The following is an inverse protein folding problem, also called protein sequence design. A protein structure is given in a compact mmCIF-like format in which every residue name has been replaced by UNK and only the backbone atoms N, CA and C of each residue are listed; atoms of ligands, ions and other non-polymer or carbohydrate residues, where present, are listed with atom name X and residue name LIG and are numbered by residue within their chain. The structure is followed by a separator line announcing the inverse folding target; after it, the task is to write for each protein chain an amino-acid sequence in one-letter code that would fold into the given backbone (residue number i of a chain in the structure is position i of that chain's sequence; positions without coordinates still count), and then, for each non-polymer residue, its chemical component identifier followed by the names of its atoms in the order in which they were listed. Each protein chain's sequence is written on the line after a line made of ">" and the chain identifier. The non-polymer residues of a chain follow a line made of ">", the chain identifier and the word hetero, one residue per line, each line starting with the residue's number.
data_IF_863626464271
#
_entry.id   IF_863626464271
#
_cell.length_a   1.000
_cell.length_b   1.000
_cell.length_c   1.000
_cell.angle_alpha   90.00
_cell.angle_beta   90.00
_cell.angle_gamma   90.00
#
_symmetry.space_group_name_H-M   'P 1'
#
loop_
_entity.id
_entity.type
_entity.pdbx_description
1 polymer ?
#
# COMPACT_ATOMS: atom_id res chain seq x y z
N UNK A 1 6.55 -10.25 22.47
CA UNK A 1 6.59 -9.30 20.97
C UNK A 1 7.43 -9.85 20.15
N UNK A 2 8.73 -10.41 20.30
CA UNK A 2 9.41 -10.31 18.75
C UNK A 2 8.23 -11.73 18.21
N UNK A 3 8.43 -12.80 19.10
CA UNK A 3 7.77 -14.23 18.83
C UNK A 3 6.44 -13.73 18.27
N UNK A 4 5.27 -12.72 18.69
CA UNK A 4 4.45 -12.77 17.81
C UNK A 4 4.24 -11.85 16.28
N UNK A 5 5.47 -10.59 16.47
CA UNK A 5 5.74 -10.34 15.48
C UNK A 5 6.00 -11.54 14.26
N UNK A 6 7.13 -12.36 14.50
CA UNK A 6 7.17 -13.30 13.62
C UNK A 6 6.01 -14.39 13.72
N UNK A 7 5.00 -14.68 14.11
CA UNK A 7 3.93 -15.52 14.10
C UNK A 7 3.20 -14.59 12.77
N UNK A 8 3.13 -13.46 12.95
CA UNK A 8 2.08 -12.84 11.95
C UNK A 8 2.76 -12.42 10.26
N UNK A 9 4.28 -11.81 10.58
CA UNK A 9 4.70 -11.34 9.75
C UNK A 9 4.67 -11.94 8.20
N UNK A 10 5.02 -13.41 8.58
CA UNK A 10 5.19 -14.28 7.21
C UNK A 10 3.58 -14.16 6.00
N UNK A 11 2.45 -14.13 6.82
CA UNK A 11 1.16 -14.26 6.22
C UNK A 11 0.84 -12.96 5.82
N UNK A 12 1.23 -11.92 6.12
CA UNK A 12 0.99 -10.63 6.06
C UNK A 12 2.21 -10.41 4.70
N UNK A 13 3.38 -10.80 4.58
CA UNK A 13 4.64 -10.58 3.17
C UNK A 13 3.60 -11.73 1.94
N UNK A 14 2.94 -13.16 2.42
CA UNK A 14 2.19 -13.53 1.82
C UNK A 14 1.25 -13.02 0.75
N UNK A 15 0.34 -12.72 1.90
CA UNK A 15 -0.66 -11.73 1.48
C UNK A 15 -0.42 -10.30 0.51
N UNK A 16 0.42 -9.67 0.77
CA UNK A 16 1.07 -8.69 0.21
C UNK A 16 1.66 -8.59 -1.20
N UNK A 17 2.29 -10.46 -1.69
CA UNK A 17 2.90 -10.73 -2.65
C UNK A 17 1.48 -11.29 -3.41
N UNK A 18 0.22 -12.35 -2.89
CA UNK A 18 -0.65 -12.21 -3.67
C UNK A 18 -1.05 -11.03 -4.24
N UNK A 19 -1.96 -10.06 -3.38
CA UNK A 19 -2.22 -8.58 -4.46
C UNK A 19 -0.95 -8.45 -5.91
N UNK A 20 0.07 -8.71 -5.50
CA UNK A 20 1.10 -7.84 -6.40
C UNK A 20 0.60 -9.25 -7.56
N UNK A 21 0.80 -10.34 -7.71
CA UNK A 21 0.53 -11.94 -8.42
C UNK A 21 -0.97 -11.03 -9.13
N UNK A 22 -1.71 -10.71 -8.47
CA UNK A 22 -3.25 -10.66 -8.75
C UNK A 22 -3.43 -8.91 -9.69
N UNK A 23 -2.41 -8.01 -9.54
CA UNK A 23 -2.53 -7.03 -10.79
C UNK A 23 -1.64 -8.09 -11.55
N UNK A 24 -0.62 -8.85 -11.71
CA UNK A 24 0.12 -8.96 -13.32
C UNK A 24 -1.28 -10.17 -13.66
N UNK A 25 -1.60 -10.88 -12.87
CA UNK A 25 -3.00 -11.61 -13.32
C UNK A 25 -3.90 -11.06 -14.49
N UNK A 26 -4.52 -9.75 -13.79
CA UNK A 26 -5.54 -9.16 -14.13
C UNK A 26 -5.36 -7.77 -15.56
N UNK A 27 -3.83 -7.34 -15.44
CA UNK A 27 -3.06 -7.00 -16.78
C UNK A 27 -2.40 -7.70 -17.61
N UNK A 28 -2.59 -8.72 -17.39
CA UNK A 28 -2.46 -9.84 -18.40
C UNK A 28 -3.45 -10.07 -19.18
N UNK A 29 -4.72 -10.53 -18.56
CA UNK A 29 -5.85 -10.76 -18.92
C UNK A 29 -6.81 -9.49 -19.77
N UNK A 30 -6.70 -8.61 -19.12
CA UNK A 30 -7.57 -7.03 -19.56
C UNK A 30 -7.30 -6.36 -20.42
N UNK A 31 -6.85 -6.14 -21.25
CA UNK A 31 -6.86 -4.48 -21.78
C UNK A 31 -6.50 -3.55 -20.57
N UNK A 32 -5.93 -2.36 -21.27
CA UNK A 32 -5.41 -1.52 -20.27
C UNK A 32 -6.68 -0.57 -20.09
N UNK A 33 -7.72 -0.12 -21.12
CA UNK A 33 -9.23 0.34 -20.79
C UNK A 33 -9.64 -0.74 -19.90
N UNK A 34 -9.94 -1.58 -20.06
CA UNK A 34 -10.55 -2.56 -18.93
C UNK A 34 -10.43 -2.35 -17.78
N UNK A 35 -8.77 -2.44 -17.93
CA UNK A 35 -8.23 -2.17 -16.44
C UNK A 35 -8.33 -0.99 -15.77
N UNK A 36 -8.59 0.18 -16.64
CA UNK A 36 -8.68 1.15 -16.17
C UNK A 36 -9.99 1.75 -15.45
N UNK A 37 -10.99 0.93 -16.40
CA UNK A 37 -12.35 0.80 -15.38
C UNK A 37 -12.34 -0.07 -14.08
N UNK A 38 -12.15 -1.16 -14.12
CA UNK A 38 -11.51 -1.83 -12.88
C UNK A 38 -10.90 -1.11 -11.81
N UNK A 39 -9.81 -0.28 -11.79
CA UNK A 39 -8.89 1.08 -11.36
C UNK A 39 -10.01 1.74 -10.71
N UNK A 40 -10.69 2.55 -11.52
CA UNK A 40 -11.48 3.52 -11.11
C UNK A 40 -12.75 2.90 -10.21
N UNK A 41 -13.79 1.58 -10.55
CA UNK A 41 -14.65 1.09 -9.83
C UNK A 41 -13.91 0.43 -8.25
N UNK A 42 -12.69 0.32 -8.20
CA UNK A 42 -12.16 0.05 -6.87
C UNK A 42 -12.33 1.15 -6.19
N UNK A 43 -11.54 2.30 -7.14
CA UNK A 43 -11.52 3.33 -6.20
C UNK A 43 -12.70 4.11 -5.67
N UNK A 44 -13.80 3.72 -6.08
CA UNK A 44 -15.35 4.28 -5.70
C UNK A 44 -15.84 2.93 -5.02
N UNK A 45 -15.50 1.50 -4.88
CA UNK A 45 -15.63 0.77 -3.79
C UNK A 45 -14.81 0.84 -2.27
N UNK A 46 -13.39 1.30 -2.36
CA UNK A 46 -12.61 1.68 -1.35
C UNK A 46 -12.86 2.91 -0.96
N UNK A 47 -13.56 4.36 -1.44
CA UNK A 47 -14.32 5.19 -0.78
C UNK A 47 -15.32 4.97 -0.04
N UNK A 48 -16.06 3.93 -1.08
CA UNK A 48 -17.85 3.37 -0.42
C UNK A 48 -17.19 2.88 1.49
N UNK A 49 -16.38 2.29 0.91
CA UNK A 49 -16.28 1.22 2.41
C UNK A 49 -15.40 1.93 3.43
N UNK A 50 -14.68 3.33 3.28
CA UNK A 50 -14.11 4.10 3.59
C UNK A 50 -14.93 5.10 5.12
N UNK A 51 -16.38 5.31 4.39
CA UNK A 51 -16.89 5.50 4.94
C UNK A 51 -18.24 4.77 5.96
N UNK A 52 -18.67 3.14 5.20
CA UNK A 52 -19.64 2.83 5.28
C UNK A 52 -19.06 1.67 6.87
N UNK A 53 -17.43 1.23 6.31
CA UNK A 53 -17.53 -0.37 7.15
C UNK A 53 -15.78 -0.06 7.73
N UNK A 54 -14.78 0.45 7.07
CA UNK A 54 -13.52 0.42 7.65
C UNK A 54 -13.59 1.19 8.87
N UNK A 55 -13.48 2.08 9.77
CA UNK A 55 -13.64 3.01 10.54
C UNK A 55 -14.12 2.23 11.71
N UNK A 56 -15.26 1.25 11.56
CA UNK A 56 -15.44 -0.24 12.80
C UNK A 56 -13.93 -0.68 13.06
N UNK A 57 -13.55 -1.19 12.01
CA UNK A 57 -12.44 -1.99 12.14
C UNK A 57 -11.50 -1.37 13.12
N UNK A 58 -11.30 -0.14 13.02
CA UNK A 58 -10.14 0.84 13.34
C UNK A 58 -10.49 0.83 15.08
N UNK A 59 -11.96 1.36 15.33
CA UNK A 59 -12.74 1.68 16.26
C UNK A 59 -13.10 0.36 17.01
N UNK A 60 -13.23 -0.65 16.40
CA UNK A 60 -13.04 -1.96 17.11
C UNK A 60 -11.74 -2.64 17.54
N UNK A 61 -10.90 -2.32 16.89
CA UNK A 61 -9.49 -2.61 17.32
C UNK A 61 -9.47 -1.37 18.64
N UNK A 62 -9.64 -0.50 18.96
CA UNK A 62 -9.41 0.44 20.00
C UNK A 62 -10.55 -0.19 21.38
N UNK A 63 -11.85 0.19 21.15
CA UNK A 63 -12.57 0.24 21.76
C UNK A 63 -12.81 -1.47 22.79
N UNK A 64 -12.35 -2.61 21.87
CA UNK A 64 -12.92 -4.07 22.41
C UNK A 64 -11.85 -4.28 23.67
N UNK A 65 -10.51 -4.22 23.54
CA UNK A 65 -9.91 -4.82 24.89
C UNK A 65 -9.95 -4.14 26.10
N UNK A 66 -10.66 -2.92 26.08
CA UNK A 66 -11.28 -2.08 27.13
C UNK A 66 -12.55 -2.55 27.73
N UNK A 67 -13.36 -3.42 27.24
CA UNK A 67 -14.64 -3.77 27.55
C UNK A 67 -14.74 -4.98 28.24
N UNK A 68 -15.58 -5.02 28.96
CA UNK A 68 -16.20 -5.95 29.80
C UNK A 68 -16.34 -7.35 29.01
N UNK A 69 -16.56 -8.47 29.28
CA UNK A 69 -17.16 -9.49 28.10
C UNK A 69 -18.51 -8.87 27.56
N UNK A 70 -19.49 -8.76 28.53
CA UNK A 70 -20.99 -8.28 27.60
C UNK A 70 -20.79 -7.12 26.94
N UNK A 71 -20.10 -6.09 27.24
CA UNK A 71 -20.27 -4.73 26.65
C UNK A 71 -18.99 -5.37 25.41
N UNK A 72 -18.24 -6.24 24.86
CA UNK A 72 -17.73 -6.97 23.50
C UNK A 72 -18.47 -7.26 23.01
N UNK A 73 -19.51 -8.23 23.64
CA UNK A 73 -20.54 -8.97 22.75
C UNK A 73 -21.44 -7.52 22.31
N UNK A 74 -21.58 -6.63 23.16
CA UNK A 74 -22.75 -5.61 22.33
C UNK A 74 -22.21 -4.81 21.18
N UNK A 75 -20.68 -4.53 21.58
CA UNK A 75 -19.91 -3.69 20.32
C UNK A 75 -19.66 -4.74 19.48
N UNK A 76 -19.44 -5.82 19.35
CA UNK A 76 -19.79 -6.69 18.16
C UNK A 76 -20.66 -7.07 17.03
N UNK A 77 -22.03 -7.13 18.38
CA UNK A 77 -23.73 -6.96 17.24
C UNK A 77 -23.72 -5.65 17.16
N UNK A 78 -23.16 -4.66 17.40
CA UNK A 78 -23.54 -3.05 17.23
C UNK A 78 -22.57 -2.74 15.38
N UNK A 79 -21.45 -3.65 15.71
CA UNK A 79 -20.37 -3.57 14.28
C UNK A 79 -21.34 -4.06 13.33
N UNK A 80 -21.81 -5.27 13.80
CA UNK A 80 -22.53 -6.24 12.76
C UNK A 80 -23.76 -5.27 11.66
N UNK A 81 -24.45 -4.67 12.62
CA UNK A 81 -25.67 -3.82 12.55
C UNK A 81 -25.09 -2.96 11.57
N UNK A 82 -24.17 -1.86 12.01
CA UNK A 82 -23.27 -0.95 10.99
C UNK A 82 -23.23 -1.40 9.73
N UNK A 83 -22.11 -2.50 9.50
CA UNK A 83 -21.69 -2.95 8.29
C UNK A 83 -22.88 -3.11 7.44
N UNK A 84 -24.41 -4.11 8.48
CA UNK A 84 -25.16 -4.40 7.19
C UNK A 84 -25.56 -2.84 6.41
N UNK A 85 -25.64 -1.62 7.74
CA UNK A 85 -26.40 -0.73 7.27
C UNK A 85 -25.23 0.19 6.24
N UNK A 86 -24.23 -0.12 6.48
CA UNK A 86 -23.52 0.37 5.73
C UNK A 86 -22.94 -0.12 3.97
N UNK A 87 -23.35 -1.28 4.05
CA UNK A 87 -23.61 -2.00 2.80
C UNK A 87 -24.37 -1.46 1.99
N UNK A 88 -25.79 -1.36 2.92
CA UNK A 88 -27.21 -1.09 1.96
C UNK A 88 -26.93 0.33 1.66
N UNK A 89 -26.66 1.21 2.55
CA UNK A 89 -26.12 2.64 2.12
C UNK A 89 -24.93 2.78 0.86
N UNK A 90 -24.37 1.69 0.91
CA UNK A 90 -22.98 1.98 0.08
C UNK A 90 -23.40 1.13 -1.20
N UNK A 91 -24.95 0.58 -1.63
CA UNK A 91 -25.25 -0.18 -2.68
C UNK A 91 -26.14 1.16 -3.25
N UNK A 92 -26.55 1.83 -2.19
CA UNK A 92 -27.36 3.60 -3.38
C UNK A 92 -26.36 4.50 -3.83
N UNK A 93 -25.02 4.34 -3.00
CA UNK A 93 -24.20 5.28 -3.70
C UNK A 93 -23.16 4.20 -4.93
N UNK A 94 -23.10 3.30 -4.82
CA UNK A 94 -22.96 2.64 -6.03
C UNK A 94 -23.96 2.91 -7.02
N UNK A 95 -24.93 2.66 -6.49
CA UNK A 95 -25.82 2.54 -7.52
C UNK A 95 -25.89 3.97 -8.48
N UNK A 96 -26.40 5.15 -7.64
CA UNK A 96 -26.22 6.84 -7.77
C UNK A 96 -24.61 6.72 -8.71
N UNK A 97 -23.57 6.46 -8.20
CA UNK A 97 -22.74 7.25 -9.29
C UNK A 97 -22.20 6.09 -10.55
N UNK A 98 -22.63 4.84 -10.83
CA UNK A 98 -23.28 3.98 -12.02
C UNK A 98 -24.33 4.93 -12.63
N UNK A 99 -25.34 5.08 -12.12
CA UNK A 99 -26.76 6.07 -12.81
C UNK A 99 -26.15 7.54 -13.44
N UNK A 100 -25.51 8.31 -12.75
CA UNK A 100 -24.84 9.78 -12.61
C UNK A 100 -23.46 9.55 -14.38
N UNK A 101 -22.91 8.40 -14.01
CA UNK A 101 -22.06 8.31 -15.10
C UNK A 101 -22.07 7.32 -16.23
N UNK A 102 -23.63 7.22 -16.52
CA UNK A 102 -24.29 6.36 -17.59
C UNK A 102 -23.83 5.51 -17.86
N UNK A 103 -23.16 4.25 -16.88
CA UNK A 103 -22.62 2.96 -16.35
C UNK A 103 -23.35 1.94 -15.69
N UNK A 104 -24.81 2.05 -15.46
CA UNK A 104 -25.48 1.31 -14.70
C UNK A 104 -25.87 0.41 -15.41
N UNK A 105 -25.27 -0.87 -15.35
CA UNK A 105 -25.79 -2.16 -15.49
C UNK A 105 -25.82 -3.00 -14.40
N UNK A 106 -26.66 -3.57 -14.73
CA UNK A 106 -27.33 -4.49 -13.16
C UNK A 106 -26.17 -5.66 -12.55
N UNK A 107 -25.36 -6.29 -13.68
CA UNK A 107 -24.33 -7.45 -13.46
C UNK A 107 -23.38 -6.47 -12.43
N UNK A 108 -22.94 -4.97 -12.91
CA UNK A 108 -21.84 -4.65 -12.62
C UNK A 108 -22.03 -4.53 -10.95
N UNK A 109 -23.48 -3.56 -10.68
CA UNK A 109 -23.85 -3.04 -9.52
C UNK A 109 -24.21 -3.71 -8.39
N UNK A 110 -24.56 -5.09 -8.94
CA UNK A 110 -24.51 -6.48 -7.91
C UNK A 110 -23.54 -6.92 -7.45
N UNK A 111 -22.23 -6.78 -8.47
CA UNK A 111 -20.99 -7.65 -7.91
C UNK A 111 -19.83 -6.88 -7.35
N UNK A 112 -20.19 -5.62 -7.79
CA UNK A 112 -20.03 -4.31 -6.95
C UNK A 112 -20.51 -4.61 -5.29
N UNK A 113 -21.61 -4.21 -5.29
CA UNK A 113 -22.36 -4.54 -4.21
C UNK A 113 -21.80 -5.62 -3.22
N UNK A 114 -22.04 -6.66 -3.56
CA UNK A 114 -21.68 -8.04 -2.90
C UNK A 114 -20.36 -7.82 -2.58
N UNK A 115 -19.30 -7.78 -3.59
CA UNK A 115 -17.69 -7.16 -3.28
C UNK A 115 -17.58 -6.37 -1.91
N UNK A 116 -18.32 -5.15 -2.17
CA UNK A 116 -18.23 -4.52 -0.79
C UNK A 116 -18.86 -5.09 0.53
N UNK A 117 -19.97 -5.74 0.34
CA UNK A 117 -20.40 -6.16 1.52
C UNK A 117 -20.04 -7.23 2.24
N UNK A 118 -19.30 -8.51 1.26
CA UNK A 118 -18.48 -9.45 1.57
C UNK A 118 -17.47 -8.94 2.06
N UNK A 119 -16.85 -8.15 1.25
CA UNK A 119 -15.52 -8.03 1.81
C UNK A 119 -15.66 -7.10 2.89
N UNK A 120 -16.07 -6.12 3.26
CA UNK A 120 -16.78 -5.30 4.90
C UNK A 120 -16.60 -6.88 6.06
N UNK A 121 -17.77 -7.90 5.67
CA UNK A 121 -17.74 -8.73 6.83
C UNK A 121 -16.40 -9.15 7.07
N UNK A 122 -15.45 -9.95 5.93
CA UNK A 122 -14.74 -10.50 5.44
C UNK A 122 -14.18 -9.94 6.88
N UNK A 123 -13.50 -8.53 6.68
CA UNK A 123 -12.49 -7.68 7.28
C UNK A 123 -12.78 -7.40 9.06
N UNK A 124 -14.18 -7.44 9.18
CA UNK A 124 -14.64 -7.57 10.50
C UNK A 124 -14.21 -8.60 11.30
N UNK A 125 -14.44 -9.72 10.48
CA UNK A 125 -14.46 -10.88 11.43
C UNK A 125 -13.43 -11.84 11.41
N UNK A 126 -11.90 -11.18 10.40
CA UNK A 126 -11.25 -11.11 10.32
C UNK A 126 -10.17 -10.45 12.07
N UNK A 127 -10.25 -9.22 11.76
CA UNK A 127 -10.19 -7.83 13.48
C UNK A 127 -10.36 -8.79 14.52
N UNK A 128 -11.64 -9.62 14.32
CA UNK A 128 -12.39 -9.76 15.54
C UNK A 128 -11.38 -11.42 16.54
N UNK A 129 -11.07 -12.05 14.97
CA UNK A 129 -10.13 -13.25 15.12
C UNK A 129 -8.86 -12.58 15.72
N UNK A 130 -8.36 -11.92 15.03
CA UNK A 130 -7.00 -11.20 15.87
C UNK A 130 -7.12 -10.78 16.90
N UNK A 131 -8.76 -9.96 17.54
CA UNK A 131 -8.17 -9.32 18.81
C UNK A 131 -8.78 -10.28 20.08
N UNK A 132 -9.42 -11.49 19.20
CA UNK A 132 -9.69 -12.68 20.35
C UNK A 132 -8.60 -13.76 20.32
N UNK A 133 -7.34 -13.25 19.86
CA UNK A 133 -6.17 -14.69 20.09
C UNK A 133 -6.48 -15.66 19.23
N UNK A 134 -7.10 -16.11 17.86
CA UNK A 134 -7.65 -16.83 17.15
C UNK A 134 -6.57 -16.98 16.14
N UNK A 135 -4.98 -17.31 15.87
CA UNK A 135 -4.01 -16.87 15.35
C UNK A 135 -4.33 -17.64 14.19
N UNK A 136 -4.85 -19.18 14.57
CA UNK A 136 -4.84 -20.35 13.28
C UNK A 136 -5.93 -20.07 12.23
N UNK A 137 -7.02 -19.61 12.55
CA UNK A 137 -7.86 -19.09 12.11
C UNK A 137 -7.75 -17.62 11.15
N UNK A 138 -7.49 -16.74 11.86
CA UNK A 138 -7.18 -15.43 11.25
C UNK A 138 -5.58 -15.89 9.98
N UNK A 139 -5.08 -16.70 10.34
CA UNK A 139 -3.98 -17.33 9.20
C UNK A 139 -4.10 -17.83 8.38
N UNK A 140 -5.33 -18.99 8.37
CA UNK A 140 -5.92 -19.63 7.55
C UNK A 140 -7.28 -19.06 6.36
N UNK A 141 -7.60 -18.28 6.86
CA UNK A 141 -8.26 -17.37 5.99
C UNK A 141 -7.82 -16.04 5.08
N UNK A 142 -6.84 -15.34 5.84
CA UNK A 142 -5.66 -14.66 4.91
C UNK A 142 -5.31 -15.33 3.87
N UNK A 143 -4.59 -16.56 4.03
CA UNK A 143 -3.67 -17.53 3.34
C UNK A 143 -4.89 -17.73 2.38
N UNK A 144 -6.07 -18.13 2.76
CA UNK A 144 -7.03 -18.83 1.62
C UNK A 144 -7.75 -17.44 0.55
N UNK A 145 -7.82 -16.35 1.30
CA UNK A 145 -8.29 -15.72 0.58
C UNK A 145 -7.12 -14.82 -0.52
N UNK A 146 -6.48 -14.82 -0.04
CA UNK A 146 -5.19 -14.57 -1.06
C UNK A 146 -4.60 -15.29 -2.11
N UNK A 147 -4.82 -16.80 -2.14
CA UNK A 147 -4.50 -17.84 -2.77
C UNK A 147 -5.93 -18.06 -3.63
N UNK A 148 -6.93 -17.99 -3.09
CA UNK A 148 -8.08 -17.56 -3.85
C UNK A 148 -8.19 -16.77 -4.93
N UNK A 149 -7.51 -15.64 -4.47
CA UNK A 149 -7.97 -14.48 -4.90
C UNK A 149 -7.42 -14.30 -6.67
N UNK A 150 -6.16 -14.83 -6.35
CA UNK A 150 -5.04 -15.39 -7.52
C UNK A 150 -5.64 -16.25 -8.78
N UNK A 151 -6.24 -17.51 -7.90
CA UNK A 151 -6.34 -18.20 -8.59
C UNK A 151 -8.01 -18.31 -9.51
N UNK A 152 -8.51 -18.11 -8.72
CA UNK A 152 -10.12 -17.61 -9.32
C UNK A 152 -10.18 -16.60 -10.02
N UNK A 153 -9.52 -15.35 -10.01
CA UNK A 153 -8.84 -14.68 -10.97
C UNK A 153 -8.76 -15.50 -12.47
N UNK A 154 -7.20 -15.91 -12.41
CA UNK A 154 -6.78 -17.08 -13.26
C UNK A 154 -8.16 -17.52 -14.06
N UNK A 155 -8.83 -18.03 -13.27
CA UNK A 155 -10.11 -18.93 -13.77
C UNK A 155 -11.02 -18.34 -14.46
N UNK A 156 -11.53 -17.32 -13.48
CA UNK A 156 -12.69 -16.74 -14.20
C UNK A 156 -12.05 -15.52 -15.66
N UNK A 157 -11.01 -14.97 -15.43
CA UNK A 157 -10.81 -14.21 -16.88
C UNK A 157 -10.23 -15.03 -17.59
N UNK A 158 -9.26 -16.12 -17.51
CA UNK A 158 -9.12 -17.20 -18.51
C UNK A 158 -10.94 -18.06 -19.33
N UNK A 159 -11.96 -17.93 -18.45
CA UNK A 159 -13.25 -17.96 -19.32
C UNK A 159 -13.94 -16.80 -19.77
N UNK A 160 -13.69 -15.60 -19.50
CA UNK A 160 -14.35 -14.23 -19.79
C UNK A 160 -13.74 -13.27 -19.44
N UNK A 161 -12.25 -12.67 -19.91
CA UNK A 161 -11.70 -11.50 -19.76
C UNK A 161 -12.64 -10.01 -19.42
N UNK A 162 -13.61 -9.75 -18.70
CA UNK A 162 -14.15 -8.82 -18.07
C UNK A 162 -14.13 -8.19 -16.85
N UNK A 163 -14.61 -7.35 -16.47
CA UNK A 163 -14.37 -6.77 -15.33
C UNK A 163 -14.86 -6.93 -14.22
N UNK A 164 -16.38 -7.64 -14.61
CA UNK A 164 -17.34 -8.38 -14.31
C UNK A 164 -16.88 -9.79 -13.45
N UNK A 165 -15.73 -10.73 -14.60
CA UNK A 165 -15.23 -11.79 -13.96
C UNK A 165 -13.77 -11.23 -13.15
N UNK A 166 -13.41 -10.76 -13.34
CA UNK A 166 -12.30 -9.62 -12.10
C UNK A 166 -12.95 -9.71 -10.86
N UNK A 167 -14.28 -8.98 -10.83
CA UNK A 167 -14.71 -8.24 -9.24
C UNK A 167 -15.30 -9.68 -9.12
N UNK A 168 -15.80 -11.16 -9.87
CA UNK A 168 -16.79 -11.76 -9.04
C UNK A 168 -15.58 -12.56 -8.57
N UNK A 169 -14.60 -12.68 -8.67
CA UNK A 169 -13.55 -13.79 -8.34
C UNK A 169 -13.13 -12.96 -7.14
N UNK A 170 -12.98 -11.53 -7.20
CA UNK A 170 -12.05 -10.97 -5.74
C UNK A 170 -13.43 -11.51 -4.71
N UNK A 171 -14.73 -11.73 -4.93
CA UNK A 171 -15.65 -11.35 -4.50
C UNK A 171 -15.83 -13.22 -3.46
N UNK A 172 -15.76 -13.65 -4.27
CA UNK A 172 -15.83 -15.07 -4.13
C UNK A 172 -14.43 -15.64 -3.25
N UNK A 173 -13.34 -14.79 -3.70
CA UNK A 173 -12.34 -14.94 -2.55
C UNK A 173 -12.42 -14.72 -1.37
N UNK A 174 -12.80 -13.82 -0.68
CA UNK A 174 -13.10 -13.11 0.15
C UNK A 174 -14.50 -13.73 1.10
N UNK A 175 -15.49 -14.40 0.10
CA UNK A 175 -16.40 -15.13 0.36
C UNK A 175 -15.85 -16.67 1.25
N UNK A 176 -14.71 -16.98 0.32
CA UNK A 176 -14.31 -18.38 0.81
C UNK A 176 -13.52 -18.04 2.10
N UNK A 177 -12.88 -16.98 2.13
CA UNK A 177 -11.90 -16.32 3.33
C UNK A 177 -12.71 -15.68 4.45
N UNK A 178 -14.41 -15.75 4.26
CA UNK A 178 -15.14 -15.58 5.47
C UNK A 178 -15.62 -16.51 5.73
N UNK A 179 -16.04 -17.74 5.29
CA UNK A 179 -16.52 -19.06 5.47
C UNK A 179 -15.35 -19.71 6.45
N UNK A 180 -14.18 -19.50 6.55
CA UNK A 180 -12.90 -19.86 7.55
C UNK A 180 -13.31 -19.30 8.89
N UNK A 181 -13.88 -17.85 8.72
CA UNK A 181 -13.94 -17.21 10.19
C UNK A 181 -15.25 -17.59 10.53
N UNK A 182 -15.99 -17.97 10.43
CA UNK A 182 -17.66 -18.43 10.59
C UNK A 182 -18.63 -17.68 10.58
N UNK A 183 -19.47 -17.33 11.37
CA UNK A 183 -20.85 -16.52 11.05
C UNK A 183 -20.55 -15.34 11.77
N UNK A 184 -21.09 -14.04 11.23
CA UNK A 184 -20.94 -12.54 11.81
C UNK A 184 -22.10 -13.05 12.95
N UNK A 185 -21.89 -12.26 14.19
CA UNK A 185 -22.54 -12.06 15.22
C UNK A 185 -23.91 -11.39 14.81
N UNK A 186 -25.06 -11.82 15.36
CA UNK A 186 -26.38 -11.46 15.01
C UNK A 186 -26.75 -9.95 15.51
N UNK A 187 -26.52 -8.98 14.65
CA UNK A 187 -27.19 -7.81 14.69
C UNK A 187 -28.20 -7.23 16.07
N UNK A 188 -27.42 -6.62 16.64
CA UNK A 188 -28.77 -5.80 17.86
C UNK A 188 -28.33 -4.65 17.87
N UNK A 189 -29.58 -3.99 18.61
CA UNK A 189 -29.58 -2.49 18.38
C UNK A 189 -29.28 -2.34 19.80
N UNK A 190 -27.81 -1.83 20.33
CA UNK A 190 -27.31 -1.18 22.01
C UNK A 190 -27.00 0.14 21.78
N UNK A 191 -28.08 1.05 21.69
CA UNK A 191 -27.89 2.49 21.69
C UNK A 191 -27.08 3.23 22.44
N UNK A 192 -26.46 2.77 23.60
CA UNK A 192 -25.26 3.67 24.13
C UNK A 192 -24.21 3.19 23.67
N UNK A 193 -24.08 1.65 23.26
CA UNK A 193 -22.92 1.31 22.64
C UNK A 193 -22.99 2.05 21.21
N UNK A 194 -24.05 2.03 20.63
CA UNK A 194 -23.91 3.03 19.41
C UNK A 194 -23.44 4.39 19.19
N UNK A 195 -24.25 5.30 19.96
CA UNK A 195 -23.76 6.25 20.60
C UNK A 195 -21.70 6.58 21.14
N UNK A 196 -21.17 5.41 21.29
CA UNK A 196 -19.99 5.46 22.37
C UNK A 196 -19.58 5.04 20.67
N UNK A 197 -19.53 4.47 20.25
CA UNK A 197 -19.04 3.66 18.99
C UNK A 197 -19.56 5.00 17.84
N UNK A 198 -20.44 5.29 17.07
CA UNK A 198 -20.24 6.55 16.28
C UNK A 198 -19.70 7.72 17.08
N UNK A 199 -19.32 8.40 18.29
CA UNK A 199 -18.69 9.35 18.85
C UNK A 199 -17.00 9.59 18.44
N UNK A 200 -16.59 7.81 18.76
CA UNK A 200 -15.01 7.73 18.55
C UNK A 200 -15.24 7.38 16.93
N UNK A 201 -16.09 6.62 16.51
CA UNK A 201 -15.80 6.49 15.10
C UNK A 201 -15.42 7.21 14.12
N UNK A 202 -16.58 8.63 14.14
CA UNK A 202 -17.15 9.69 13.06
C UNK A 202 -15.55 10.09 12.80
N UNK A 203 -14.61 10.61 13.44
CA UNK A 203 -13.57 11.19 13.48
C UNK A 203 -12.48 10.57 12.41
N UNK A 204 -12.57 9.28 13.39
CA UNK A 204 -11.50 8.16 11.95
C UNK A 204 -12.03 8.02 10.86
N UNK A 205 -13.74 7.81 10.92
CA UNK A 205 -14.23 7.71 9.60
C UNK A 205 -13.56 8.90 8.40
N UNK A 206 -13.83 10.14 8.91
CA UNK A 206 -13.46 11.36 8.37
C UNK A 206 -12.01 11.07 7.91
N UNK A 207 -11.15 10.87 8.85
CA UNK A 207 -9.78 10.74 8.47
C UNK A 207 -9.11 9.83 7.61
N UNK A 208 -9.70 8.68 7.91
CA UNK A 208 -10.14 7.43 7.11
C UNK A 208 -10.57 7.66 5.57
N UNK A 209 -11.39 8.48 5.02
CA UNK A 209 -11.87 8.81 4.04
C UNK A 209 -11.11 9.75 3.23
N UNK A 210 -10.44 10.58 4.33
CA UNK A 210 -9.52 11.59 3.23
C UNK A 210 -8.28 11.03 3.16
N UNK A 211 -7.85 9.60 3.72
CA UNK A 211 -6.95 9.01 3.44
C UNK A 211 -6.70 8.32 2.08
N UNK A 212 -7.97 7.53 1.57
CA UNK A 212 -8.43 6.81 0.77
C UNK A 212 -8.66 7.94 -0.34
N UNK A 213 -9.27 9.16 -0.52
CA UNK A 213 -9.37 9.75 -1.55
C UNK A 213 -8.22 10.18 -1.86
N UNK A 214 -7.41 10.95 -0.92
CA UNK A 214 -5.91 11.64 -1.50
C UNK A 214 -5.16 10.97 -2.28
N UNK A 215 -5.11 9.20 -1.33
CA UNK A 215 -4.01 8.18 -2.11
C UNK A 215 -4.69 7.68 -3.50
N UNK A 216 -5.76 7.91 -3.87
CA UNK A 216 -6.18 7.47 -5.11
C UNK A 216 -7.11 8.38 -6.23
N UNK A 217 -6.75 9.73 -5.98
CA UNK A 217 -8.12 10.58 -6.41
C UNK A 217 -7.78 11.03 -7.79
N UNK A 218 -6.17 10.49 -8.44
CA UNK A 218 -5.74 10.79 -9.45
C UNK A 218 -6.24 9.96 -10.60
N UNK A 219 -6.86 8.82 -9.99
CA UNK A 219 -7.29 7.79 -11.08
C UNK A 219 -8.98 8.38 -11.47
N UNK A 220 -9.62 8.86 -10.78
CA UNK A 220 -10.98 9.67 -11.10
C UNK A 220 -10.52 10.44 -12.25
N UNK A 221 -9.50 11.31 -12.08
CA UNK A 221 -9.28 12.49 -12.74
C UNK A 221 -8.43 12.12 -13.90
N UNK A 222 -7.75 11.17 -13.95
CA UNK A 222 -7.05 10.67 -15.18
C UNK A 222 -8.51 10.36 -16.32
N UNK A 223 -9.64 9.32 -15.64
CA UNK A 223 -10.78 8.95 -16.41
C UNK A 223 -11.20 9.78 -16.93
N UNK A 224 -11.40 10.84 -15.98
CA UNK A 224 -12.55 12.40 -16.89
C UNK A 224 -11.67 13.07 -17.46
N UNK A 225 -10.21 13.57 -17.52
CA UNK A 225 -9.66 14.51 -18.72
C UNK A 225 -8.73 13.53 -19.50
N UNK A 226 -8.58 12.40 -19.55
CA UNK A 226 -7.42 11.72 -20.51
C UNK A 226 -8.64 10.79 -21.03
N UNK A 227 -9.14 9.74 -19.90
CA UNK A 227 -9.56 8.23 -20.41
C UNK A 227 -9.26 7.28 -19.85
N UNK A 228 -9.88 5.96 -19.66
CA UNK A 228 -9.84 4.41 -19.40
C UNK A 228 -8.77 3.90 -19.65
N UNK A 229 -8.11 4.09 -20.93
CA UNK A 229 -6.88 3.45 -21.41
C UNK A 229 -5.84 4.21 -20.96
N UNK A 230 -5.74 5.62 -20.19
CA UNK A 230 -4.24 5.72 -20.20
C UNK A 230 -4.71 5.85 -18.08
N UNK A 231 -5.86 5.41 -18.17
CA UNK A 231 -5.99 5.85 -16.19
C UNK A 231 -5.41 4.10 -16.44
N UNK A 232 -5.87 3.03 -17.20
CA UNK A 232 -5.03 1.55 -16.84
C UNK A 232 -3.79 1.33 -16.70
N UNK A 233 -3.39 2.08 -17.46
CA UNK A 233 -1.29 1.96 -17.82
C UNK A 233 -1.17 3.06 -16.59
N UNK A 234 -1.27 4.13 -16.38
CA UNK A 234 -1.66 4.61 -15.08
C UNK A 234 -1.47 3.68 -13.91
N UNK A 235 -2.92 3.01 -13.29
CA UNK A 235 -2.98 2.49 -12.30
C UNK A 235 -2.17 1.46 -12.07
N UNK A 236 -1.87 0.08 -13.66
CA UNK A 236 -1.11 -0.77 -13.25
C UNK A 236 0.34 -0.60 -12.95
N UNK A 237 1.06 0.85 -13.44
CA UNK A 237 2.74 1.06 -12.96
C UNK A 237 2.11 1.39 -11.62
N UNK A 238 1.44 2.64 -11.27
CA UNK A 238 1.31 2.92 -9.89
C UNK A 238 1.03 1.74 -9.01
N UNK A 239 0.41 1.07 -9.40
CA UNK A 239 -0.36 -0.44 -8.09
C UNK A 239 1.23 -1.27 -8.26
N UNK A 240 2.00 -1.28 -9.47
CA UNK A 240 3.20 -2.34 -9.11
C UNK A 240 4.25 -1.75 -8.58
N UNK A 241 4.41 -0.27 -8.35
CA UNK A 241 5.64 0.49 -7.81
C UNK A 241 5.08 0.49 -6.24
N UNK A 242 3.84 0.67 -5.93
CA UNK A 242 3.32 1.14 -4.25
C UNK A 242 3.50 -0.54 -3.87
N UNK A 243 3.34 -1.60 -4.81
CA UNK A 243 3.38 -3.07 -4.36
C UNK A 243 5.05 -3.15 -3.97
N UNK A 244 6.03 -3.26 -5.06
CA UNK A 244 7.35 -3.44 -5.05
C UNK A 244 8.00 -2.72 -3.73
N UNK A 245 8.07 -1.41 -3.73
CA UNK A 245 8.50 0.09 -3.38
C UNK A 245 7.98 -0.31 -1.43
N UNK A 246 6.43 -0.56 -1.43
CA UNK A 246 6.07 -1.03 -0.35
C UNK A 246 6.52 -2.20 0.44
N UNK A 247 6.77 -3.21 -0.27
CA UNK A 247 7.19 -4.28 0.22
C UNK A 247 8.73 -4.21 0.88
N UNK A 248 9.53 -3.31 -0.15
CA UNK A 248 10.84 -3.33 0.18
C UNK A 248 11.37 -2.34 1.57
N UNK A 249 9.96 -1.18 1.68
CA UNK A 249 10.09 -0.49 3.16
C UNK A 249 9.38 -1.32 3.72
N UNK A 250 8.63 -2.32 3.68
CA UNK A 250 8.37 -3.07 5.02
C UNK A 250 9.54 -3.83 5.24
N UNK A 251 9.91 -4.35 4.80
CA UNK A 251 10.99 -5.54 5.52
C UNK A 251 12.03 -5.21 5.92
N UNK A 252 12.35 -3.65 6.72
CA UNK A 252 13.00 -2.88 7.38
C UNK A 252 12.21 -2.10 8.79
N UNK A 253 11.22 -1.64 8.03
CA UNK A 253 10.07 -0.80 8.69
C UNK A 253 9.24 -1.81 9.88
N UNK A 254 8.75 -3.01 9.65
CA UNK A 254 8.48 -3.40 10.41
C UNK A 254 8.76 -4.48 11.88
N UNK A 255 9.80 -5.22 11.52
CA UNK A 255 11.06 -5.76 12.47
C UNK A 255 11.60 -4.57 13.50
N UNK A 256 11.94 -3.17 12.62
CA UNK A 256 12.95 -2.33 13.64
C UNK A 256 11.76 -1.29 13.99
N UNK A 257 10.92 -0.91 13.69
CA UNK A 257 10.05 0.19 14.33
C UNK A 257 9.55 -0.27 15.57
N UNK A 258 9.08 -1.07 16.06
CA UNK A 258 8.64 -1.25 17.52
C UNK A 258 10.12 -0.98 18.53
N UNK A 259 11.25 -1.44 18.17
CA UNK A 259 12.36 -1.54 19.05
C UNK A 259 12.52 0.27 19.11
N UNK A 260 12.46 0.94 17.85
CA UNK A 260 12.62 2.72 18.49
C UNK A 260 11.58 3.20 19.30
N UNK A 261 10.42 2.64 19.23
CA UNK A 261 8.83 2.80 19.87
C UNK A 261 9.61 2.88 21.14
N UNK A 262 10.07 1.92 21.73
CA UNK A 262 10.66 1.45 23.05
C UNK A 262 11.31 2.76 23.58
N UNK A 263 12.42 3.46 22.72
CA UNK A 263 13.06 4.43 22.90
C UNK A 263 12.26 5.44 22.82
N UNK A 264 11.13 5.95 22.95
CA UNK A 264 10.21 7.19 22.92
C UNK A 264 10.66 8.08 23.51
N UNK A 265 10.97 7.72 24.73
CA UNK A 265 11.11 9.05 26.18
C UNK A 265 12.26 9.16 26.53
N UNK A 266 13.60 8.38 25.89
CA UNK A 266 14.69 8.88 25.41
C UNK A 266 15.31 9.36 24.06
N UNK A 267 15.31 10.90 24.42
CA UNK A 267 15.85 11.54 23.31
C UNK A 267 16.85 11.21 22.45
N UNK A 268 18.04 11.07 23.19
CA UNK A 268 19.14 11.08 22.68
C UNK A 268 19.28 9.59 22.24
N UNK A 269 19.06 8.28 22.81
CA UNK A 269 19.04 7.39 22.19
C UNK A 269 17.63 7.06 21.17
N UNK A 270 16.75 7.71 21.37
CA UNK A 270 16.00 7.69 19.59
C UNK A 270 16.60 8.15 18.20
N UNK A 271 17.51 9.65 18.91
CA UNK A 271 17.55 10.21 17.48
C UNK A 271 19.36 9.11 16.97
N UNK A 272 19.86 8.49 18.37
CA UNK A 272 20.86 8.19 17.72
C UNK A 272 20.19 6.01 16.99
N UNK A 273 19.46 5.85 17.20
CA UNK A 273 18.87 4.72 16.97
C UNK A 273 17.95 5.01 15.47
N UNK A 274 17.18 5.95 15.17
CA UNK A 274 16.63 6.34 14.42
C UNK A 274 17.32 6.87 13.21
N UNK A 275 18.65 7.44 13.84
CA UNK A 275 19.73 7.29 12.26
C UNK A 275 20.18 6.39 11.91
N UNK A 276 20.53 4.80 13.17
CA UNK A 276 21.12 3.82 12.45
C UNK A 276 19.61 3.42 11.23
N UNK A 277 18.43 3.57 11.66
CA UNK A 277 17.41 2.91 10.97
C UNK A 277 17.26 3.60 9.42
N UNK A 278 17.71 4.99 9.70
CA UNK A 278 17.56 5.58 8.13
C UNK A 278 18.63 4.91 7.32
N UNK A 279 19.21 4.72 7.74
CA UNK A 279 20.71 4.36 6.77
C UNK A 279 20.95 3.16 6.35
N UNK A 280 20.33 2.29 6.92
CA UNK A 280 19.22 0.71 6.94
C UNK A 280 18.50 1.24 6.21
N UNK A 281 17.33 1.37 5.83
CA UNK A 281 16.56 1.97 4.88
C UNK A 281 16.88 2.16 3.85
N UNK A 282 17.52 3.00 4.29
CA UNK A 282 17.74 3.66 2.55
C UNK A 282 19.08 2.64 2.01
N UNK A 283 20.00 1.79 2.65
CA UNK A 283 20.35 0.72 1.57
C UNK A 283 19.13 -0.23 1.01
N UNK A 284 18.61 -0.47 1.06
CA UNK A 284 17.56 -1.61 0.38
C UNK A 284 16.78 -0.67 -0.26
N UNK A 285 16.34 0.44 0.32
CA UNK A 285 15.32 1.58 -0.80
C UNK A 285 15.25 2.08 -1.61
N UNK A 286 16.94 2.58 -1.92
CA UNK A 286 17.53 3.31 -2.61
C UNK A 286 17.80 3.13 -3.81
N UNK A 287 18.44 1.95 -3.69
CA UNK A 287 19.09 0.58 -4.63
C UNK A 287 17.93 0.17 -5.59
N UNK A 288 16.94 -0.43 -4.76
CA UNK A 288 15.69 -1.14 -5.59
C UNK A 288 14.85 0.72 -6.17
N UNK A 289 14.95 1.54 -6.07
CA UNK A 289 14.01 2.56 -6.78
C UNK A 289 15.19 2.63 -8.11
N UNK A 290 16.24 2.88 -8.00
CA UNK A 290 17.12 3.09 -9.36
C UNK A 290 16.84 1.43 -9.58
N UNK A 291 17.24 0.35 -9.50
CA UNK A 291 17.19 -0.72 -9.72
C UNK A 291 15.46 -0.53 -10.82
N UNK A 292 14.68 -0.21 -10.07
CA UNK A 292 12.83 -0.79 -10.62
C UNK A 292 12.75 0.47 -12.05
N UNK A 293 13.47 1.64 -11.71
CA UNK A 293 13.40 2.84 -13.16
C UNK A 293 14.45 2.22 -13.95
N UNK A 294 15.77 1.76 -13.74
CA UNK A 294 16.07 1.38 -15.38
C UNK A 294 15.75 0.46 -15.75
N UNK A 295 15.16 -0.55 -15.06
CA UNK A 295 14.80 -1.95 -15.77
C UNK A 295 12.97 -1.83 -16.05
N UNK A 296 12.33 -0.52 -15.99
CA UNK A 296 11.33 -0.56 -15.99
C UNK A 296 10.88 -1.29 -17.21
N UNK A 297 11.26 -1.39 -18.70
CA UNK A 297 10.62 -2.32 -19.23
C UNK A 297 10.63 -3.44 -19.27
N UNK A 298 11.45 -4.40 -18.77
CA UNK A 298 11.48 -5.50 -18.88
C UNK A 298 10.47 -5.61 -17.16
N UNK A 299 10.26 -5.46 -16.42
CA UNK A 299 9.57 -4.78 -15.51
C UNK A 299 8.20 -5.08 -15.69
N UNK A 300 8.01 -3.76 -16.59
CA UNK A 300 6.33 -3.52 -17.05
C UNK A 300 6.04 -5.20 -18.20
N UNK A 301 6.89 -5.10 -19.18
CA UNK A 301 6.92 -6.05 -19.66
C UNK A 301 6.27 -7.59 -19.33
N UNK A 302 7.02 -8.06 -18.11
CA UNK A 302 7.16 -8.87 -17.23
C UNK A 302 6.32 -9.08 -16.66
N UNK A 303 5.97 -8.18 -16.23
CA UNK A 303 4.69 -8.13 -14.58
C UNK A 303 3.01 -7.92 -15.25
N UNK A 304 2.88 -6.73 -16.23
CA UNK A 304 1.83 -6.33 -16.58
C UNK A 304 1.56 -6.38 -18.46
N UNK A 305 2.51 -7.00 -18.76
CA UNK A 305 2.68 -6.75 -20.17
C UNK A 305 3.02 -5.71 -20.97
N UNK A 306 3.08 -5.95 -22.45
CA UNK A 306 3.59 -4.97 -23.71
C UNK A 306 2.60 -4.20 -23.32
N UNK A 307 1.24 -4.21 -23.59
CA UNK A 307 0.18 -3.25 -23.68
C UNK A 307 0.19 -2.20 -22.32
N UNK A 308 0.58 -2.37 -21.19
CA UNK A 308 0.51 -1.25 -20.09
C UNK A 308 2.59 -0.70 -20.39
N UNK A 309 3.39 -0.71 -21.32
CA UNK A 309 4.17 0.37 -21.87
C UNK A 309 3.48 1.46 -22.34
N UNK A 310 3.93 2.95 -21.57
CA UNK A 310 3.99 3.99 -21.43
C UNK A 310 4.52 4.53 -23.05
N UNK A 311 3.92 5.25 -23.83
CA UNK A 311 4.55 6.12 -24.48
C UNK A 311 5.97 7.01 -24.32
N UNK A 312 5.30 7.34 -23.10
CA UNK A 312 6.46 8.29 -22.63
C UNK A 312 7.57 6.86 -21.42
N UNK A 313 8.55 6.89 -21.57
CA UNK A 313 9.71 6.35 -20.55
C UNK A 313 9.66 6.97 -19.40
N UNK A 314 9.20 8.49 -19.26
CA UNK A 314 9.22 9.12 -17.98
C UNK A 314 8.68 8.80 -16.90
N UNK A 315 7.27 8.43 -17.63
CA UNK A 315 6.03 8.03 -16.43
C UNK A 315 6.41 7.84 -15.46
N UNK A 316 6.71 6.18 -15.92
CA UNK A 316 7.11 5.10 -14.95
C UNK A 316 8.35 6.06 -13.88
N UNK A 317 9.27 6.55 -14.04
CA UNK A 317 10.05 6.82 -13.15
C UNK A 317 9.73 8.38 -12.27
N UNK A 318 9.08 9.37 -12.66
CA UNK A 318 8.11 10.26 -11.95
C UNK A 318 7.51 9.25 -11.36
N UNK A 319 6.64 8.29 -11.33
CA UNK A 319 5.67 7.56 -10.49
C UNK A 319 6.67 6.67 -9.37
N UNK A 320 7.79 6.09 -9.85
CA UNK A 320 8.83 5.69 -9.22
C UNK A 320 9.27 6.36 -7.71
N UNK A 321 10.02 7.60 -8.14
CA UNK A 321 10.56 8.70 -7.12
C UNK A 321 9.16 8.89 -6.24
N UNK A 322 7.70 9.59 -6.89
CA UNK A 322 6.83 9.47 -6.33
C UNK A 322 6.29 8.54 -5.33
N UNK A 323 6.05 7.31 -5.13
CA UNK A 323 6.13 6.25 -4.75
C UNK A 323 7.32 6.10 -3.50
N UNK A 324 8.35 6.88 -3.84
CA UNK A 324 9.44 6.59 -3.20
C UNK A 324 9.11 7.22 -1.97
N UNK A 325 8.88 8.52 -2.16
CA UNK A 325 8.64 9.85 -1.27
C UNK A 325 7.28 9.48 -0.50
N UNK A 326 6.47 8.79 -0.86
CA UNK A 326 5.48 8.34 -0.26
C UNK A 326 5.40 7.44 0.70
N UNK A 327 6.32 6.72 0.44
CA UNK A 327 6.68 5.68 1.15
C UNK A 327 7.81 5.70 2.32
N UNK A 328 8.71 6.74 1.97
CA UNK A 328 9.81 7.39 2.94
C UNK A 328 9.04 8.36 3.63
N UNK A 329 7.93 9.31 3.41
CA UNK A 329 7.49 9.76 4.62
C UNK A 329 6.78 8.98 5.34
N UNK A 330 5.95 8.01 5.16
CA UNK A 330 5.39 7.11 5.77
C UNK A 330 6.46 6.22 6.90
N UNK A 331 7.56 6.13 6.25
CA UNK A 331 8.19 4.98 7.36
C UNK A 331 9.48 5.55 8.17
N UNK A 332 9.80 6.93 7.74
CA UNK A 332 10.47 7.85 8.25
C UNK A 332 10.52 8.99 8.83
N UNK A 333 9.62 9.47 8.02
CA UNK A 333 9.34 11.11 8.37
C UNK A 333 8.03 11.81 9.29
N UNK A 334 7.13 10.54 9.44
CA UNK A 334 5.68 10.92 10.29
C UNK A 334 6.55 10.44 11.62
N UNK A 335 7.56 9.36 11.58
CA UNK A 335 7.85 8.96 12.77
C UNK A 335 8.02 9.95 13.86
N UNK A 336 8.52 11.31 13.50
CA UNK A 336 9.07 12.16 14.38
C UNK A 336 7.32 12.91 15.22
N UNK A 337 6.82 13.28 14.58
CA UNK A 337 5.26 13.07 14.79
C UNK A 337 4.80 12.26 15.48
N UNK A 338 4.39 10.84 15.44
CA UNK A 338 4.10 9.62 15.92
C UNK A 338 4.89 9.45 17.13
N UNK A 339 6.30 9.88 17.43
CA UNK A 339 7.09 9.38 18.98
C UNK A 339 7.00 10.69 19.51
N UNK A 340 6.23 11.62 19.06
CA UNK A 340 5.94 12.89 19.52
C UNK A 340 4.45 13.03 20.21
N UNK A 341 3.65 11.97 19.65
CA UNK A 341 1.89 11.65 20.06
C UNK A 341 1.14 12.85 19.14
N UNK A 342 2.15 13.42 18.02
CA UNK A 342 1.62 14.56 17.87
C UNK A 342 0.58 14.35 16.27
N UNK A 343 -0.48 13.04 16.51
CA UNK A 343 -0.95 12.29 15.59
C UNK A 343 -1.98 13.45 14.60
N UNK A 344 -2.39 14.61 15.18
CA UNK A 344 -3.38 15.51 14.53
C UNK A 344 -2.86 15.86 13.84
N UNK A 345 -1.43 16.22 13.78
CA UNK A 345 -0.60 17.01 12.68
C UNK A 345 -0.11 15.82 11.46
N UNK A 346 -0.61 15.03 11.66
CA UNK A 346 -0.59 14.00 10.72
C UNK A 346 -1.47 14.14 9.82
N UNK A 347 -2.97 14.36 10.12
CA UNK A 347 -4.20 14.29 9.47
C UNK A 347 -3.92 15.92 8.87
N UNK A 348 -3.82 17.04 9.87
CA UNK A 348 -3.25 18.14 8.81
C UNK A 348 -2.52 18.18 7.25
N UNK A 349 -1.82 17.35 7.71
CA UNK A 349 -0.84 16.80 6.11
C UNK A 349 -1.06 16.42 5.27
N UNK A 350 -1.92 15.28 5.15
CA UNK A 350 -2.34 14.53 4.74
C UNK A 350 -3.44 15.28 4.24
N UNK A 351 -4.38 16.20 4.77
CA UNK A 351 -5.48 16.92 4.08
C UNK A 351 -4.91 18.32 3.48
N UNK A 352 -3.85 18.54 3.58
CA UNK A 352 -3.19 19.60 2.80
C UNK A 352 -2.64 19.17 1.34
N UNK A 353 -2.02 18.02 1.47
CA UNK A 353 -1.72 17.01 0.34
C UNK A 353 -3.17 16.41 -0.53
N UNK A 354 -4.19 16.52 -0.14
CA UNK A 354 -5.37 16.48 -0.77
C UNK A 354 -6.06 17.67 -1.44
N UNK A 355 -5.73 18.65 -0.74
CA UNK A 355 -6.25 19.80 -1.14
C UNK A 355 -5.55 20.46 -2.52
N UNK A 356 -4.05 19.89 -2.27
CA UNK A 356 -3.34 20.64 -3.62
C UNK A 356 -3.39 19.33 -4.38
N UNK A 357 -3.87 17.53 -4.69
CA UNK A 357 -3.64 17.27 -5.42
C UNK A 357 -5.32 17.67 -6.13
N UNK A 358 -6.23 18.09 -5.60
CA UNK A 358 -7.63 18.52 -6.67
C UNK A 358 -7.45 19.60 -7.27
N UNK A 359 -6.42 20.81 -6.42
CA UNK A 359 -6.43 21.66 -7.20
C UNK A 359 -5.03 21.74 -8.19
N UNK A 360 -4.00 20.80 -8.07
CA UNK A 360 -3.06 20.57 -9.49
C UNK A 360 -3.73 19.67 -10.90
N UNK A 361 -4.44 19.03 -10.14
CA UNK A 361 -4.58 17.65 -11.03
C UNK A 361 -5.18 17.84 -12.28
N UNK A 362 -6.34 19.37 -12.22
CA UNK A 362 -7.06 19.39 -13.23
C UNK A 362 -5.80 20.33 -14.42
N UNK A 363 -5.38 21.07 -13.80
CA UNK A 363 -3.89 22.04 -14.58
C UNK A 363 -3.30 21.33 -15.25
N UNK A 364 -2.63 19.92 -14.82
CA UNK A 364 -1.21 19.58 -14.75
C UNK A 364 -2.12 18.43 -16.24
N UNK A 365 -2.99 17.70 -15.83
CA UNK A 365 -3.92 17.02 -16.74
C UNK A 365 -4.35 17.27 -17.81
N UNK A 366 -4.38 18.92 -18.09
CA UNK A 366 -4.92 19.70 -19.36
C UNK A 366 -3.82 20.10 -20.57
N UNK A 367 -2.20 19.88 -19.36
CA UNK A 367 -1.17 20.46 -20.40
C UNK A 367 -0.28 19.25 -20.50
N UNK A 368 -0.50 18.30 -19.78
CA UNK A 368 0.72 16.94 -19.68
C UNK A 368 0.01 15.47 -19.71
N UNK A 369 -1.55 15.80 -19.81
CA UNK A 369 -2.28 14.34 -19.71
C UNK A 369 -2.10 13.39 -18.83
N UNK A 370 -2.12 12.70 -18.88
CA UNK A 370 -1.91 11.69 -17.77
C UNK A 370 -0.07 11.40 -17.28
N UNK A 371 0.78 12.20 -18.08
CA UNK A 371 2.29 12.41 -17.35
C UNK A 371 2.06 13.74 -15.92
N UNK A 372 1.04 14.37 -16.63
CA UNK A 372 0.78 15.62 -15.62
C UNK A 372 -0.01 15.16 -14.18
N UNK A 373 -0.66 13.83 -14.18
CA UNK A 373 -1.17 13.17 -12.93
C UNK A 373 0.32 13.10 -12.40
N UNK A 374 1.02 12.46 -12.77
CA UNK A 374 2.44 11.54 -12.27
C UNK A 374 3.06 12.73 -11.74
N UNK A 375 3.31 13.88 -12.52
CA UNK A 375 4.32 14.88 -12.14
C UNK A 375 3.32 15.71 -10.76
N UNK A 376 1.83 15.67 -10.44
CA UNK A 376 1.09 16.22 -9.53
C UNK A 376 1.61 15.13 -8.43
N UNK A 377 1.44 14.02 -8.45
CA UNK A 377 1.62 13.07 -7.62
C UNK A 377 3.60 13.37 -6.77
N UNK A 378 4.08 13.45 -7.85
CA UNK A 378 5.06 13.93 -7.16
C UNK A 378 6.02 15.21 -6.58
N UNK A 379 4.49 16.02 -7.05
CA UNK A 379 4.87 17.24 -6.08
C UNK A 379 4.36 17.30 -4.65
N UNK A 380 2.92 16.63 -5.10
CA UNK A 380 2.14 16.41 -3.85
C UNK A 380 3.06 15.86 -2.79
N UNK A 381 3.43 14.55 -3.15
CA UNK A 381 4.24 13.72 -2.00
C UNK A 381 5.67 14.30 -1.55
N UNK A 382 6.14 14.99 -2.27
CA UNK A 382 7.16 16.04 -2.21
C UNK A 382 6.62 16.95 -1.09
N UNK A 383 5.45 17.52 -1.36
CA UNK A 383 5.28 18.71 -0.46
C UNK A 383 4.97 18.10 0.86
N UNK A 384 3.78 16.92 0.87
CA UNK A 384 3.69 16.44 2.40
C UNK A 384 4.55 15.71 2.78
N UNK A 385 5.99 15.29 2.25
CA UNK A 385 7.10 14.92 3.22
C UNK A 385 7.82 16.45 3.83
N UNK A 386 7.39 17.24 2.97
CA UNK A 386 8.30 18.75 3.41
C UNK A 386 7.59 18.89 4.86
N UNK A 387 6.48 18.88 4.71
CA UNK A 387 5.71 19.27 5.83
C UNK A 387 5.05 18.66 6.97
N UNK A 388 5.50 17.20 6.84
CA UNK A 388 5.94 16.55 7.83
C UNK A 388 7.11 16.75 8.54
N UNK A 389 8.32 16.85 7.71
CA UNK A 389 9.57 16.74 8.40
C UNK A 389 9.71 18.24 8.80
N UNK A 390 8.97 19.61 8.44
CA UNK A 390 8.98 20.99 9.14
C UNK A 390 8.03 20.93 10.60
N UNK A 391 6.78 20.30 10.34
CA UNK A 391 6.25 19.73 11.44
C UNK A 391 6.67 18.63 12.75
N UNK A 392 7.50 18.27 12.41
CA UNK A 392 8.44 17.43 12.97
C UNK A 392 9.22 18.27 13.57
N UNK A 393 10.03 19.07 13.17
CA UNK A 393 11.00 19.59 13.89
C UNK A 393 10.70 21.13 14.22
N UNK A 394 9.20 21.50 14.25
CA UNK A 394 8.78 22.52 14.82
C UNK A 394 8.46 22.08 16.15
N UNK A 395 7.97 20.98 16.36
CA UNK A 395 7.51 20.25 17.37
C UNK A 395 8.55 19.44 18.32
N UNK A 396 10.03 19.77 17.96
CA UNK A 396 11.35 19.17 18.74
C UNK A 396 11.77 18.48 18.59
N UNK A 397 11.53 17.26 17.51
CA UNK A 397 12.06 16.38 17.00
C UNK A 397 13.19 16.65 16.14
N UNK A 398 14.02 15.98 16.12
CA UNK A 398 15.47 16.35 15.30
C UNK A 398 15.44 15.34 14.50
N UNK A 399 16.21 15.05 13.56
CA UNK A 399 16.40 14.25 12.39
C UNK A 399 17.86 14.34 12.07
N UNK A 400 18.50 13.21 12.02
CA UNK A 400 20.04 12.74 11.94
C UNK A 400 20.86 12.01 11.12
N UNK A 401 21.46 12.50 10.47
CA UNK A 401 22.35 11.84 8.75
C UNK A 401 23.88 11.35 9.62
N UNK A 402 23.82 10.46 9.12
CA UNK A 402 25.70 9.99 9.31
C UNK A 402 26.41 9.94 7.49
N UNK A 403 27.67 9.63 7.96
CA UNK A 403 28.35 9.39 6.64
C UNK A 403 28.10 8.33 6.06
N UNK A 404 27.50 7.06 6.58
CA UNK A 404 27.24 5.48 6.66
C UNK A 404 26.42 6.20 5.29
N UNK A 405 25.13 6.80 5.51
CA UNK A 405 23.99 7.32 4.68
C UNK A 405 24.50 7.77 3.72
N UNK A 406 25.32 8.26 3.30
CA UNK A 406 26.00 9.35 2.57
C UNK A 406 26.86 7.95 1.18
N UNK A 407 27.82 7.29 2.07
CA UNK A 407 28.19 6.18 1.36
C UNK A 407 27.48 5.39 0.84
N UNK A 408 26.27 4.54 1.34
CA UNK A 408 25.09 4.13 1.02
C UNK A 408 24.09 4.76 -0.41
N UNK A 409 24.01 5.62 -0.61
CA UNK A 409 24.14 6.57 -1.99
C UNK A 409 24.79 6.53 -2.82
N UNK A 410 26.45 6.77 -2.19
CA UNK A 410 26.85 6.50 -3.82
C UNK A 410 27.10 5.04 -4.04
N UNK A 411 27.39 4.38 -3.10
CA UNK A 411 27.36 2.67 -3.16
C UNK A 411 26.03 2.40 -4.54
N UNK A 412 24.83 2.53 -4.08
CA UNK A 412 23.66 2.58 -4.75
C UNK A 412 23.87 2.90 -6.76
N UNK A 413 24.18 4.83 -6.29
CA UNK A 413 24.79 5.72 -7.10
C UNK A 413 25.77 4.66 -8.38
N UNK A 414 26.78 4.00 -8.25
CA UNK A 414 27.63 3.12 -8.67
C UNK A 414 27.22 2.24 -8.86
N UNK A 415 26.06 1.52 -8.27
CA UNK A 415 25.66 0.18 -8.90
C UNK A 415 24.33 0.96 -9.72
N UNK A 416 23.73 1.56 -9.94
CA UNK A 416 22.67 2.13 -10.14
C UNK A 416 23.77 2.58 -12.21
N UNK A 417 24.70 3.17 -12.33
CA UNK A 417 25.40 3.30 -13.40
C UNK A 417 25.82 1.93 -13.83
N UNK A 418 26.42 1.19 -13.30
CA UNK A 418 26.80 -0.43 -13.48
C UNK A 418 25.72 -0.93 -14.45
N UNK A 419 24.44 -0.81 -13.27
CA UNK A 419 23.16 -1.55 -14.14
C UNK A 419 23.27 -0.86 -15.52
N UNK A 420 23.07 0.21 -15.65
CA UNK A 420 22.41 0.43 -16.98
C UNK A 420 23.58 0.21 -17.76
N UNK A 421 25.00 0.31 -17.17
CA UNK A 421 26.32 -0.06 -18.54
C UNK A 421 25.78 -1.64 -19.23
N UNK A 422 25.69 -2.81 -18.17
CA UNK A 422 25.41 -3.63 -18.41
C UNK A 422 24.23 -3.87 -19.52
N UNK A 423 22.75 -3.19 -18.99
CA UNK A 423 21.96 -3.57 -19.19
C UNK A 423 22.17 -3.28 -21.10
N UNK A 424 23.55 -2.53 -21.24
CA UNK A 424 23.77 -2.38 -23.00
C UNK A 424 23.91 -3.54 -23.78
N UNK A 425 24.28 -4.96 -22.66
CA UNK A 425 24.59 -5.73 -23.45
C UNK A 425 23.90 -6.65 -24.27
N UNK A 426 24.43 -7.08 -25.24
CA UNK A 426 23.36 -7.79 -25.98
C UNK A 426 23.31 -9.28 -25.48
N UNK A 427 22.48 -9.48 -24.56
CA UNK A 427 22.34 -10.69 -24.08
C UNK A 427 20.79 -11.53 -24.62
N UNK A 428 21.71 -12.68 -25.70
CA UNK A 428 20.71 -13.31 -26.32
C UNK A 428 20.22 -14.70 -25.69
N UNK A 429 19.54 -14.25 -24.36
CA UNK A 429 18.69 -15.16 -23.69
C UNK A 429 17.63 -14.84 -23.54
N UNK A 430 16.82 -15.42 -22.69
CA UNK A 430 15.27 -15.69 -22.55
C UNK A 430 15.13 -14.42 -21.40
N UNK A 431 14.29 -13.32 -21.82
CA UNK A 431 14.25 -12.07 -20.91
C UNK A 431 14.08 -12.12 -19.34
N UNK A 432 13.83 -13.32 -18.66
CA UNK A 432 13.77 -13.35 -17.37
C UNK A 432 14.76 -14.41 -16.71
N UNK A 433 16.08 -14.32 -17.86
CA UNK A 433 17.01 -15.08 -16.97
C UNK A 433 18.06 -14.23 -17.62
N UNK A 434 17.94 -13.03 -18.23
CA UNK A 434 18.48 -11.58 -18.49
C UNK A 434 18.26 -10.54 -17.43
N UNK A 435 17.20 -10.61 -17.29
CA UNK A 435 16.22 -9.87 -15.89
C UNK A 435 16.87 -10.32 -14.77
N UNK A 436 17.41 -11.42 -13.83
CA UNK A 436 17.68 -12.30 -12.83
C UNK A 436 19.23 -11.74 -13.61
N UNK A 437 20.13 -12.28 -13.98
CA UNK A 437 21.19 -12.18 -14.44
C UNK A 437 21.58 -10.29 -14.56
N UNK A 438 20.65 -9.33 -14.96
CA UNK A 438 20.92 -7.39 -14.19
C UNK A 438 20.95 -7.39 -12.32
N UNK A 439 19.76 -7.72 -12.38
CA UNK A 439 19.44 -8.07 -10.75
C UNK A 439 20.74 -8.15 -9.84
N UNK A 440 21.15 -9.98 -10.33
CA UNK A 440 21.95 -10.05 -9.30
C UNK A 440 23.46 -9.65 -9.44
N UNK A 441 24.10 -9.60 -10.62
CA UNK A 441 25.25 -8.44 -10.87
C UNK A 441 25.14 -7.23 -10.37
N UNK A 442 24.31 -6.70 -10.65
CA UNK A 442 24.47 -5.37 -10.05
C UNK A 442 24.14 -5.34 -8.26
N UNK A 443 23.86 -5.97 -7.82
CA UNK A 443 23.59 -6.98 -6.66
C UNK A 443 24.96 -6.85 -5.50
N UNK A 444 25.38 -7.68 -6.19
CA UNK A 444 27.14 -8.26 -6.24
C UNK A 444 27.84 -7.42 -6.34
N UNK A 445 27.92 -6.26 -7.11
CA UNK A 445 28.32 -5.00 -7.34
C UNK A 445 28.22 -4.22 -6.37
N UNK A 446 27.08 -3.73 -6.05
CA UNK A 446 26.44 -2.57 -4.54
C UNK A 446 26.66 -3.49 -3.62
N UNK A 447 27.39 -4.97 -3.18
CA UNK A 447 28.08 -5.38 -1.96
C UNK A 447 29.55 -5.04 -1.50
N UNK A 448 30.10 -5.09 -2.74
CA UNK A 448 31.02 -4.56 -2.91
C UNK A 448 31.59 -3.37 -2.80
N UNK A 449 30.64 -2.25 -3.71
CA UNK A 449 30.86 -0.81 -3.46
C UNK A 449 30.22 -0.46 -1.88
N UNK A 450 29.04 -1.20 -1.15
CA UNK A 450 29.55 -1.05 0.33
C UNK A 450 30.75 -1.27 1.04
N UNK A 451 31.58 -2.21 0.85
CA UNK A 451 32.86 -2.73 1.60
C UNK A 451 34.15 -2.11 1.26
N UNK A 452 33.97 -1.21 0.10
CA UNK A 452 34.80 -0.69 -0.34
C UNK A 452 34.89 0.27 0.40
N UNK A 453 33.49 1.15 0.33
CA UNK A 453 33.37 2.65 0.75
C UNK A 453 33.34 2.41 2.38
N UNK A 454 33.19 0.90 2.67
CA UNK A 454 33.33 0.78 4.19
C UNK A 454 32.24 1.59 5.07
N UNK A 455 30.80 0.91 4.38
CA UNK A 455 29.66 1.93 5.07
C UNK A 455 29.51 0.48 6.10
N UNK A 456 28.60 1.58 7.35
CA UNK A 456 28.74 0.40 8.36
C UNK A 456 29.92 -0.49 9.05
N UNK A 457 30.79 -0.02 8.97
CA UNK A 457 32.29 -0.76 9.29
C UNK A 457 32.18 -1.96 8.81
N UNK A 458 31.48 -2.41 7.54
CA UNK A 458 31.44 -3.62 6.94
C UNK A 458 33.08 -4.54 6.85
N UNK A 459 33.66 -4.12 6.44
CA UNK A 459 35.41 -4.26 6.46
C UNK A 459 35.64 -4.82 8.30
N UNK A 460 35.64 -4.15 9.01
CA UNK A 460 36.07 -4.77 10.52
C UNK A 460 34.77 -5.94 10.96
N UNK A 461 33.79 -5.43 10.35
CA UNK A 461 32.10 -6.72 10.47
C UNK A 461 32.85 -8.46 10.10
N UNK A 462 33.37 -8.33 8.99
CA UNK A 462 33.91 -9.04 8.17
C UNK A 462 35.26 -9.93 8.81
N UNK A 463 35.84 -9.15 9.13
CA UNK A 463 36.80 -9.89 9.74
C UNK A 463 36.83 -10.28 11.08
N UNK A 464 36.19 -9.73 11.44
CA UNK A 464 35.43 -10.41 13.28
C UNK A 464 34.53 -12.01 12.86
N UNK A 465 33.97 -12.18 12.27
CA UNK A 465 33.55 -13.52 11.77
C UNK A 465 33.95 -14.63 12.09
N UNK A 466 35.42 -14.28 11.23
CA UNK A 466 37.02 -14.69 11.49
C UNK A 466 37.69 -14.81 12.24
N UNK A 467 37.22 -14.45 13.68
CA UNK A 467 38.01 -14.85 14.64
C UNK A 467 37.13 -15.27 15.27
N UNK A 468 37.68 -16.53 15.83
CA UNK A 468 36.93 -17.28 17.41
C UNK A 468 38.08 -16.38 18.30
N UNK A 469 36.51 -16.20 19.27
CA UNK A 469 36.81 -16.10 20.64
C UNK A 469 37.81 -16.64 21.36
#
# INVERSE_FOLDING_TARGET
>A
MIASLLKYAPVQVFSALSVFALIAVQTRFLSPEHYGVLAVAMVVLELVRAFSAQWLNTSMLRLYPGYSDREQVQLVQSISLLVIIGSLLGFIVIAATLFIYQQLNWERLLVLSALLSVKSIFQYQLELSRLNERLSVYRQATVLQSISAVVLSILALSWAATIESALFALTLSFGIGALCLGLPQRPKWHIAMLKRLLAYGIPIMLAGGIGVLGGRIDRLFIAHFVGMNETGVYAAQANLLMGVLGLVFMVISMPLYPNLAKHAEDKIALVSQHKTYLHLLVTLTFPALLGLGILQDEIIRLFLGEQYLSRSSELFWVLAIAVYLINFKGHYLDHGLQFLLQTRKLLWVSLSGLIASIFLLPLMLNQFGMFGAAITLLIVSGLVAILSFISSWRSGYRYAIGMDGIKVIISALLMGGYLYLVKQWPLAIHSLFALAFYVTTSLLFYGICLWCLNAFNARQRLFSIWRPN
#
